data_IF_715758185924
#
_entry.id   IF_715758185924
#
_cell.length_a   1.000
_cell.length_b   1.000
_cell.length_c   1.000
_cell.angle_alpha   90.00
_cell.angle_beta   90.00
_cell.angle_gamma   90.00
#
_symmetry.space_group_name_H-M   'P 1'
#
loop_
_entity.id
_entity.type
_entity.pdbx_description
1 polymer ?
#
# COMPACT_ATOMS: atom_id res chain seq x y z
N UNK A 1 7.24 5.71 8.88
CA UNK A 1 7.62 4.34 7.97
C UNK A 1 9.03 4.59 6.88
N UNK A 2 10.27 4.34 7.55
CA UNK A 2 10.67 3.88 6.75
C UNK A 2 11.08 2.71 6.18
N UNK A 3 11.02 1.95 5.35
CA UNK A 3 11.54 0.30 4.91
C UNK A 3 12.67 -0.05 5.49
N UNK A 4 12.91 -1.05 6.20
CA UNK A 4 14.47 -1.44 6.39
C UNK A 4 14.41 -2.63 5.13
N UNK A 5 15.40 -3.55 4.87
CA UNK A 5 16.27 -4.22 4.31
C UNK A 5 15.51 -5.41 4.88
N UNK A 6 15.93 -6.01 6.25
CA UNK A 6 14.63 -6.58 7.03
C UNK A 6 13.18 -6.99 6.72
N UNK A 7 12.64 -5.91 6.31
CA UNK A 7 11.05 -5.60 6.57
C UNK A 7 10.75 -6.27 5.16
N UNK A 8 11.51 -5.92 3.94
CA UNK A 8 11.28 -6.47 2.71
C UNK A 8 11.50 -7.68 2.65
N UNK A 9 12.57 -8.50 3.11
CA UNK A 9 12.95 -9.69 2.84
C UNK A 9 11.60 -10.32 4.14
N UNK A 10 11.40 -10.29 4.91
CA UNK A 10 9.91 -10.41 5.76
C UNK A 10 8.75 -10.53 4.93
N UNK A 11 8.62 -9.37 4.15
CA UNK A 11 7.47 -9.67 3.24
C UNK A 11 7.63 -10.62 2.18
N UNK A 12 8.50 -10.94 1.44
CA UNK A 12 8.87 -11.48 0.13
C UNK A 12 8.28 -12.82 1.03
N UNK A 13 9.01 -13.33 2.26
CA UNK A 13 8.34 -14.12 2.71
C UNK A 13 6.59 -14.79 3.06
N UNK A 14 6.23 -13.61 3.53
CA UNK A 14 4.97 -13.97 4.35
C UNK A 14 4.27 -13.58 2.97
N UNK A 15 4.22 -13.27 2.28
CA UNK A 15 3.42 -13.06 0.90
C UNK A 15 3.91 -14.33 -0.09
N UNK A 16 4.58 -15.44 -0.09
CA UNK A 16 5.45 -15.95 -0.90
C UNK A 16 5.51 -15.56 -2.20
N UNK A 17 6.17 -14.35 -2.37
CA UNK A 17 7.18 -13.75 -3.18
C UNK A 17 8.08 -14.44 -3.74
N UNK A 18 9.09 -13.79 -4.60
CA UNK A 18 10.36 -14.34 -5.18
C UNK A 18 11.28 -14.37 -4.02
N UNK A 19 12.03 -15.38 -3.62
CA UNK A 19 13.26 -14.95 -2.95
C UNK A 19 14.26 -14.41 -3.57
N UNK A 20 14.61 -13.22 -2.68
CA UNK A 20 15.67 -12.26 -3.27
C UNK A 20 16.56 -12.73 -2.74
N UNK A 21 17.70 -12.50 -3.20
CA UNK A 21 19.41 -12.46 -2.54
C UNK A 21 19.55 -11.04 -2.00
N UNK A 22 20.59 -10.81 -1.19
CA UNK A 22 20.93 -9.77 -0.13
C UNK A 22 21.16 -8.59 -1.07
N UNK A 23 21.71 -8.78 -2.11
CA UNK A 23 22.04 -7.89 -3.23
C UNK A 23 21.27 -7.18 -3.78
N UNK A 24 20.36 -8.52 -4.46
CA UNK A 24 18.79 -7.90 -4.88
C UNK A 24 17.76 -7.07 -4.05
N UNK A 25 17.94 -7.55 -2.89
CA UNK A 25 17.22 -6.45 -1.95
C UNK A 25 17.60 -5.23 -1.68
N UNK A 26 19.15 -5.01 -1.74
CA UNK A 26 19.54 -3.97 -1.54
C UNK A 26 19.56 -2.82 -3.10
N UNK A 27 19.72 -3.47 -4.03
CA UNK A 27 18.94 -2.58 -5.40
C UNK A 27 17.41 -2.43 -5.47
N UNK A 28 16.47 -3.34 -4.93
CA UNK A 28 14.95 -2.84 -4.80
C UNK A 28 14.40 -2.03 -3.59
N UNK A 29 15.58 -2.17 -2.61
CA UNK A 29 15.05 -1.09 -1.46
C UNK A 29 14.60 0.84 -1.56
N UNK A 30 15.80 0.96 -2.02
CA UNK A 30 15.13 2.66 -2.89
C UNK A 30 14.03 3.02 -3.68
N UNK A 31 13.81 1.78 -4.37
CA UNK A 31 12.14 1.83 -5.15
C UNK A 31 11.08 1.68 -4.48
N UNK A 32 11.23 1.07 -3.38
CA UNK A 32 10.22 0.68 -2.12
C UNK A 32 10.13 1.54 -1.70
N UNK A 33 11.25 2.32 -1.69
CA UNK A 33 11.20 3.52 -0.49
C UNK A 33 10.62 4.93 -0.95
N UNK A 34 10.73 4.67 -2.40
CA UNK A 34 10.59 6.34 -3.06
C UNK A 34 8.52 5.72 -3.05
N UNK A 35 8.54 4.60 -3.74
CA UNK A 35 7.09 4.39 -3.47
C UNK A 35 6.33 4.75 -2.41
N UNK A 36 6.57 4.22 -0.79
CA UNK A 36 6.06 4.05 0.19
C UNK A 36 5.90 6.31 0.39
N UNK A 37 7.38 6.77 0.02
CA UNK A 37 7.06 7.97 0.51
C UNK A 37 5.90 8.96 -0.65
N UNK A 38 5.48 8.55 -1.59
CA UNK A 38 4.32 8.57 -2.17
C UNK A 38 2.94 8.20 -1.45
N UNK A 39 2.80 6.99 -0.94
CA UNK A 39 1.66 6.29 -0.62
C UNK A 39 1.70 7.35 0.67
N UNK A 40 2.66 7.74 1.28
CA UNK A 40 2.35 8.63 2.65
C UNK A 40 1.83 10.39 2.10
N UNK A 41 1.82 10.73 0.65
CA UNK A 41 1.08 11.57 0.30
C UNK A 41 0.00 11.84 0.54
N UNK A 42 -0.67 10.47 -0.45
CA UNK A 42 -1.78 9.62 -0.56
C UNK A 42 -2.78 9.88 0.95
N UNK A 43 -2.02 9.32 2.04
CA UNK A 43 -2.29 8.77 3.22
C UNK A 43 -2.72 10.85 4.09
N UNK A 44 -1.74 11.73 3.70
CA UNK A 44 -1.71 13.21 3.95
C UNK A 44 -3.08 13.61 3.35
N UNK A 45 -3.98 13.10 2.44
CA UNK A 45 -5.14 13.67 1.83
C UNK A 45 -6.20 13.65 3.11
N UNK A 46 -7.41 14.63 2.94
CA UNK A 46 -7.84 14.71 3.90
C UNK A 46 -9.20 13.95 2.98
N UNK A 47 -9.74 12.48 2.77
CA UNK A 47 -10.16 11.69 2.02
C UNK A 47 -11.63 11.64 2.35
N UNK A 48 -11.83 11.81 3.91
CA UNK A 48 -13.05 11.96 4.82
C UNK A 48 -14.67 12.93 4.11
N UNK A 49 -13.67 13.62 3.19
CA UNK A 49 -15.42 14.40 2.49
C UNK A 49 -14.82 14.05 1.51
N UNK A 50 -14.41 12.80 0.70
CA UNK A 50 -14.34 12.55 -0.91
C UNK A 50 -15.25 11.78 -0.39
N UNK A 51 -16.43 11.99 -1.16
CA UNK A 51 -17.72 10.65 -1.28
C UNK A 51 -16.68 9.57 -2.38
N UNK A 52 -17.35 7.66 -2.27
CA UNK A 52 -16.73 7.18 -2.71
C UNK A 52 -17.41 7.11 -4.38
N UNK A 53 -16.49 6.79 -5.50
CA UNK A 53 -16.57 6.71 -6.05
C UNK A 53 -17.55 5.93 -6.98
N UNK A 54 -17.93 5.01 -6.24
CA UNK A 54 -19.29 3.79 -6.68
C UNK A 54 -20.05 4.46 -5.74
N UNK A 55 -20.41 5.25 -7.11
CA UNK A 55 -22.38 5.11 -7.20
C UNK A 55 -22.88 4.05 -6.52
N UNK A 56 -24.01 3.70 -5.41
CA UNK A 56 -23.81 2.84 -5.26
C UNK A 56 -25.20 2.16 -5.78
N UNK A 57 -25.71 1.09 -6.38
CA UNK A 57 -26.98 1.24 -7.47
C UNK A 57 -28.43 1.27 -6.69
N UNK A 58 -29.46 1.67 -7.12
CA UNK A 58 -30.40 1.83 -6.38
C UNK A 58 -30.79 0.16 -6.20
N UNK A 59 -30.74 0.34 -4.80
CA UNK A 59 -31.66 -0.95 -4.55
C UNK A 59 -30.05 -1.82 -3.41
N UNK A 60 -28.86 -0.99 -3.77
CA UNK A 60 -27.78 -1.92 -2.88
C UNK A 60 -27.69 -1.63 -0.99
N UNK A 61 -28.63 -0.09 -1.00
CA UNK A 61 -28.75 0.10 0.27
C UNK A 61 -29.82 0.06 1.33
N UNK A 62 -29.90 -1.01 2.20
CA UNK A 62 -30.50 -1.46 2.83
C UNK A 62 -31.50 0.30 4.16
N UNK A 63 -32.23 0.51 3.32
CA UNK A 63 -32.49 1.60 4.23
C UNK A 63 -31.99 2.20 5.39
N UNK A 64 -30.85 3.15 4.97
CA UNK A 64 -30.37 4.41 6.19
C UNK A 64 -31.37 4.69 6.68
N UNK A 65 -32.09 5.06 7.62
CA UNK A 65 -33.02 6.01 8.29
C UNK A 65 -32.68 7.39 9.16
#
# INVERSE_FOLDING_TARGET
MSVSKETLRAMTQDFGLIELSDEELEEVLPDVEFQVAILKKIRALALSRVPPARQLRPGEDGEIK
#
